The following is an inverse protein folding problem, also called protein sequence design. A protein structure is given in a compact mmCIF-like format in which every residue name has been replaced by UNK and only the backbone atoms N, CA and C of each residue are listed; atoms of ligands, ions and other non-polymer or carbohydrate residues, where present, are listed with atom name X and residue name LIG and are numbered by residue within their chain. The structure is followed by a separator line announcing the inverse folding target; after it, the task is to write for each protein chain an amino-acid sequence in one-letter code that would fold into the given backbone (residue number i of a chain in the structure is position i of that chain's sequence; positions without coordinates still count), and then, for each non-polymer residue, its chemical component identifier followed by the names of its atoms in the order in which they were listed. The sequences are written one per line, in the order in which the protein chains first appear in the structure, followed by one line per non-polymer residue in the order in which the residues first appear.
data_IF_801628944337
#
_entry.id   IF_801628944337
#
_cell.length_a   1.000
_cell.length_b   1.000
_cell.length_c   1.000
_cell.angle_alpha   90.00
_cell.angle_beta   90.00
_cell.angle_gamma   90.00
#
_symmetry.space_group_name_H-M   'P 1'
#
loop_
_entity.id
_entity.type
_entity.pdbx_description
1 polymer ?
#
# COMPACT_ATOMS: atom_id res chain seq x y z
N UNK A 1 -23.91 33.06 -18.61
CA UNK A 1 -23.94 31.85 -18.27
C UNK A 1 -23.97 31.37 -16.98
N UNK A 2 -24.98 30.91 -16.47
CA UNK A 2 -25.40 30.24 -15.30
C UNK A 2 -25.06 28.56 -15.13
N UNK A 3 -24.46 27.97 -14.26
CA UNK A 3 -23.69 26.64 -14.51
C UNK A 3 -24.61 25.87 -13.51
N UNK A 4 -25.30 25.34 -12.97
CA UNK A 4 -25.87 24.30 -11.96
C UNK A 4 -25.40 23.05 -11.60
N UNK A 5 -24.59 22.59 -10.85
CA UNK A 5 -24.13 21.02 -11.07
C UNK A 5 -24.90 20.37 -9.66
N UNK A 6 -24.72 19.24 -9.41
CA UNK A 6 -25.52 18.27 -7.98
C UNK A 6 -24.63 17.27 -7.45
N UNK A 7 -23.63 17.89 -6.23
CA UNK A 7 -22.76 17.07 -5.77
C UNK A 7 -23.68 15.82 -5.07
N UNK A 8 -23.74 14.49 -5.47
CA UNK A 8 -24.19 13.13 -5.09
C UNK A 8 -23.26 13.32 -3.59
N UNK A 9 -24.00 13.24 -2.21
CA UNK A 9 -23.71 12.42 -0.91
C UNK A 9 -22.46 11.72 -1.10
N UNK A 10 -21.55 12.07 -0.38
CA UNK A 10 -20.00 10.95 -0.35
C UNK A 10 -20.76 9.91 1.04
N UNK A 11 -21.33 8.89 0.16
CA UNK A 11 -21.87 7.34 1.32
C UNK A 11 -20.43 6.27 1.39
N UNK A 12 -18.97 6.67 0.96
CA UNK A 12 -17.69 6.29 1.54
C UNK A 12 -17.33 6.97 2.80
N UNK A 13 -16.76 6.28 3.44
CA UNK A 13 -15.84 6.44 4.80
C UNK A 13 -15.20 7.56 4.78
N UNK A 14 -14.44 8.01 3.60
CA UNK A 14 -13.52 8.93 3.95
C UNK A 14 -14.00 10.47 3.14
N UNK A 15 -13.00 11.40 3.31
CA UNK A 15 -13.60 12.71 2.63
C UNK A 15 -12.81 12.63 1.46
N UNK A 16 -13.30 13.49 0.31
CA UNK A 16 -12.43 13.54 -1.20
C UNK A 16 -12.94 14.59 -2.12
N UNK A 17 -12.12 14.82 -2.20
CA UNK A 17 -12.11 16.39 -3.38
C UNK A 17 -12.18 16.21 -4.35
N UNK A 18 -12.56 17.00 -5.48
CA UNK A 18 -12.69 16.78 -6.84
C UNK A 18 -12.64 18.75 -6.79
N UNK A 19 -11.92 18.66 -8.33
CA UNK A 19 -11.83 20.33 -8.96
C UNK A 19 -11.97 20.10 -10.54
N UNK A 20 -13.14 21.15 -10.47
CA UNK A 20 -13.45 21.67 -11.31
C UNK A 20 -13.18 22.85 -12.21
N UNK A 21 -12.59 22.63 -13.91
CA UNK A 21 -11.61 23.64 -13.58
C UNK A 21 -12.50 23.83 -14.91
N UNK A 22 -12.79 25.35 -14.92
CA UNK A 22 -13.48 26.15 -16.27
C UNK A 22 -12.50 26.55 -16.76
N UNK A 23 -12.05 26.44 -18.53
CA UNK A 23 -11.22 26.64 -19.49
C UNK A 23 -12.15 28.20 -20.22
N UNK A 24 -11.83 29.27 -20.60
CA UNK A 24 -11.70 29.82 -21.59
C UNK A 24 -10.28 29.80 -22.88
N UNK A 25 -10.32 30.64 -24.04
CA UNK A 25 -9.17 31.16 -24.38
C UNK A 25 -8.02 32.13 -23.49
N UNK A 26 -8.52 32.92 -22.50
CA UNK A 26 -7.63 33.74 -21.92
C UNK A 26 -7.73 33.41 -20.05
N UNK A 27 -8.35 32.35 -19.98
CA UNK A 27 -8.07 32.39 -18.55
C UNK A 27 -8.82 31.39 -17.93
N UNK A 28 -8.55 30.90 -16.92
CA UNK A 28 -9.12 29.17 -15.98
C UNK A 28 -9.19 29.79 -14.60
N UNK A 29 -10.62 28.94 -14.05
CA UNK A 29 -11.23 28.98 -13.28
C UNK A 29 -10.97 27.63 -11.92
N UNK A 30 -10.45 27.77 -11.06
CA UNK A 30 -10.81 26.49 -10.56
C UNK A 30 -11.86 26.36 -9.10
N UNK A 31 -12.55 25.97 -9.08
CA UNK A 31 -13.65 25.24 -8.04
C UNK A 31 -12.80 24.02 -7.39
N UNK A 32 -12.95 24.07 -6.35
CA UNK A 32 -12.73 22.39 -5.07
C UNK A 32 -13.58 22.36 -4.27
N UNK A 33 -14.34 21.18 -4.41
CA UNK A 33 -15.46 20.56 -4.35
C UNK A 33 -14.66 19.89 -3.04
N UNK A 34 -14.64 20.29 -1.61
CA UNK A 34 -14.54 19.24 -0.62
C UNK A 34 -15.77 18.56 -0.03
N UNK A 35 -15.67 17.26 -0.29
CA UNK A 35 -16.64 16.66 0.55
C UNK A 35 -16.17 15.46 1.39
N UNK A 36 -17.02 15.78 3.08
CA UNK A 36 -16.39 14.74 3.89
C UNK A 36 -17.24 13.59 3.88
N UNK A 37 -15.90 12.13 4.14
CA UNK A 37 -16.78 11.08 4.38
C UNK A 37 -17.89 10.72 5.29
N UNK A 38 -18.29 10.01 5.16
CA UNK A 38 -19.37 9.23 6.23
C UNK A 38 -19.05 9.10 7.24
N UNK A 39 -19.65 9.60 8.35
CA UNK A 39 -19.21 10.37 9.94
C UNK A 39 -19.52 8.66 10.50
N UNK A 40 -18.59 8.38 11.32
CA UNK A 40 -18.42 7.21 12.29
C UNK A 40 -19.29 7.73 13.22
N UNK A 41 -19.95 6.73 13.81
CA UNK A 41 -20.49 6.93 15.48
C UNK A 41 -19.73 5.87 15.86
N UNK A 42 -18.93 6.82 16.91
CA UNK A 42 -18.87 6.04 18.37
C UNK A 42 -19.58 5.49 19.73
N UNK A 43 -19.17 4.17 20.30
CA UNK A 43 -18.58 3.80 20.53
C UNK A 43 -17.61 2.92 19.09
N UNK A 44 -16.19 2.70 18.76
CA UNK A 44 -15.88 1.87 17.80
C UNK A 44 -16.02 0.59 17.97
N UNK A 45 -16.91 0.26 16.65
CA UNK A 45 -17.25 -1.75 16.35
C UNK A 45 -15.73 -2.30 15.68
N UNK A 46 -15.40 -3.18 16.79
CA UNK A 46 -14.41 -3.99 16.64
C UNK A 46 -15.13 -5.23 15.72
N UNK A 47 -15.62 -6.02 15.00
CA UNK A 47 -15.78 -7.48 14.72
C UNK A 47 -15.11 -8.37 15.48
N UNK A 48 -13.48 -7.90 15.15
CA UNK A 48 -12.61 -9.53 15.18
C UNK A 48 -12.44 -9.84 16.93
N UNK A 49 -12.21 -10.85 17.34
CA UNK A 49 -12.01 -10.83 18.70
C UNK A 49 -10.88 -10.68 19.24
N UNK A 50 -9.46 -10.87 18.26
CA UNK A 50 -8.24 -10.98 18.91
C UNK A 50 -7.91 -9.14 18.46
N UNK A 51 -8.37 -8.37 17.50
CA UNK A 51 -8.02 -7.13 17.32
C UNK A 51 -9.08 -6.46 18.25
N UNK A 52 -9.87 -6.97 18.61
CA UNK A 52 -10.65 -5.99 19.45
C UNK A 52 -10.06 -6.30 21.28
N UNK A 53 -9.34 -7.44 21.31
CA UNK A 53 -8.64 -7.74 22.70
C UNK A 53 -7.82 -6.73 22.39
N UNK A 54 -6.77 -6.85 21.47
CA UNK A 54 -5.12 -6.18 21.45
C UNK A 54 -5.82 -4.60 21.33
N UNK A 55 -6.73 -4.26 20.86
CA UNK A 55 -7.24 -2.57 20.99
C UNK A 55 -7.86 -2.03 22.24
N UNK A 56 -9.09 -2.85 22.76
CA UNK A 56 -9.08 -2.55 24.18
C UNK A 56 -7.90 -2.48 25.19
N UNK A 57 -7.06 -3.93 24.84
CA UNK A 57 -6.04 -3.51 26.05
C UNK A 57 -4.82 -2.36 26.29
N UNK A 58 -4.50 -1.88 25.01
CA UNK A 58 -3.31 -1.07 24.80
C UNK A 58 -4.42 0.47 24.45
N UNK A 59 -5.47 0.65 24.51
CA UNK A 59 -5.36 1.98 23.83
C UNK A 59 -7.28 2.25 24.74
N UNK A 60 -7.81 1.71 25.53
CA UNK A 60 -8.98 1.84 26.10
C UNK A 60 -8.29 2.68 27.41
N UNK A 61 -7.90 3.79 27.35
CA UNK A 61 -7.46 4.64 28.57
C UNK A 61 -8.24 4.56 29.77
N UNK A 62 -9.31 4.74 29.25
CA UNK A 62 -10.33 5.07 30.99
C UNK A 62 -10.70 3.93 31.28
N UNK A 63 -10.69 2.48 30.90
CA UNK A 63 -11.27 1.60 31.52
C UNK A 63 -12.60 0.75 31.16
N UNK A 64 -13.60 1.87 30.26
CA UNK A 64 -14.36 1.73 30.09
C UNK A 64 -15.36 0.81 29.59
N UNK A 65 -14.26 -0.23 28.87
CA UNK A 65 -14.76 -1.40 28.03
C UNK A 65 -15.37 -1.04 26.26
N UNK A 66 -14.80 0.68 25.94
CA UNK A 66 -15.75 1.10 24.70
C UNK A 66 -13.79 1.30 24.27
N UNK A 67 -13.99 1.86 23.14
CA UNK A 67 -13.40 2.90 22.45
C UNK A 67 -14.01 4.20 22.09
N UNK A 68 -13.72 5.05 22.58
CA UNK A 68 -14.38 6.66 22.30
C UNK A 68 -13.39 7.24 20.84
N UNK A 69 -13.82 7.78 20.47
CA UNK A 69 -13.59 8.90 19.69
C UNK A 69 -12.24 9.20 20.13
N UNK A 70 -12.28 9.98 20.87
CA UNK A 70 -10.89 10.74 21.42
C UNK A 70 -9.79 9.70 21.86
N UNK A 71 -9.73 8.69 21.74
CA UNK A 71 -8.58 7.07 21.50
C UNK A 71 -8.63 6.74 20.69
N UNK A 72 -9.91 6.63 19.51
CA UNK A 72 -9.14 6.13 18.48
C UNK A 72 -8.49 7.47 18.21
N UNK A 73 -8.65 9.01 18.10
CA UNK A 73 -8.03 9.32 17.23
C UNK A 73 -6.53 9.69 17.77
N UNK A 74 -6.31 9.03 18.98
CA UNK A 74 -4.93 9.54 19.88
C UNK A 74 -3.98 8.02 18.99
N UNK A 75 -4.69 6.89 18.44
CA UNK A 75 -3.86 5.48 18.07
C UNK A 75 -3.45 5.91 16.76
N UNK A 76 -1.75 6.10 16.20
CA UNK A 76 -1.01 5.70 15.51
C UNK A 76 -0.51 4.65 14.87
N UNK A 77 -0.76 3.41 15.68
CA UNK A 77 0.09 2.04 15.15
C UNK A 77 -0.57 1.06 15.78
N UNK A 78 -0.59 -0.05 15.11
CA UNK A 78 -1.18 -1.69 15.18
C UNK A 78 -0.29 -2.39 15.32
N UNK A 79 0.20 -3.16 16.15
CA UNK A 79 1.32 -4.27 16.24
C UNK A 79 0.39 -5.51 16.52
N UNK A 80 -0.05 -6.12 15.07
CA UNK A 80 -0.47 -7.16 16.30
C UNK A 80 0.37 -8.19 15.46
N UNK A 81 1.32 -8.98 15.44
CA UNK A 81 2.20 -9.79 14.96
C UNK A 81 1.84 -11.42 15.33
N UNK A 82 1.98 -12.31 14.95
CA UNK A 82 1.62 -13.64 14.88
C UNK A 82 0.52 -14.04 15.74
N UNK A 83 -0.30 -13.71 14.86
CA UNK A 83 -2.03 -13.54 15.57
C UNK A 83 -2.83 -14.15 15.00
N UNK A 84 -3.90 -14.57 15.72
CA UNK A 84 -5.04 -15.13 14.70
C UNK A 84 -6.11 -14.23 14.01
N UNK A 85 -5.77 -13.36 13.75
CA UNK A 85 -6.49 -12.13 13.19
C UNK A 85 -7.22 -11.86 12.28
N UNK A 86 -8.45 -12.57 11.71
CA UNK A 86 -9.21 -12.89 10.86
C UNK A 86 -10.07 -11.80 9.92
N UNK A 87 -10.40 -10.57 10.50
CA UNK A 87 -10.58 -9.37 10.25
C UNK A 87 -10.34 -8.15 10.37
N UNK A 88 -9.96 -7.46 9.63
CA UNK A 88 -9.65 -6.14 9.67
C UNK A 88 -10.93 -4.96 9.93
N UNK A 89 -11.87 -5.41 10.01
CA UNK A 89 -12.99 -4.73 10.50
C UNK A 89 -13.34 -3.88 11.49
N UNK A 90 -13.02 -2.27 11.18
CA UNK A 90 -12.80 -1.70 12.29
C UNK A 90 -11.72 -0.48 12.89
N UNK A 91 -10.87 -0.81 11.70
CA UNK A 91 -9.98 -0.15 11.51
C UNK A 91 -9.90 1.47 10.87
N UNK A 92 -11.10 1.61 10.24
CA UNK A 92 -11.87 2.42 9.82
C UNK A 92 -11.91 3.82 10.93
N UNK A 93 -12.30 3.44 11.90
CA UNK A 93 -12.40 4.08 13.62
C UNK A 93 -11.37 4.97 13.66
N UNK A 94 -9.60 4.36 13.23
CA UNK A 94 -9.05 5.25 14.09
C UNK A 94 -8.42 6.24 13.13
N UNK A 95 -8.45 7.17 12.60
CA UNK A 95 -8.44 8.29 11.69
C UNK A 95 -6.84 8.67 11.45
N UNK A 96 -6.22 8.44 12.66
CA UNK A 96 -4.39 8.78 12.65
C UNK A 96 -3.77 7.60 12.45
N UNK A 97 -4.41 6.36 12.43
CA UNK A 97 -3.54 5.49 12.11
C UNK A 97 -2.57 5.43 10.56
N UNK A 98 -1.39 5.36 11.32
CA UNK A 98 0.03 5.83 10.36
C UNK A 98 0.44 4.00 10.16
N UNK A 99 0.55 3.14 11.30
CA UNK A 99 1.86 2.22 10.78
C UNK A 99 0.16 0.83 11.03
N UNK A 100 0.26 -0.50 10.05
CA UNK A 100 -0.21 -1.33 10.72
C UNK A 100 0.77 -2.49 10.69
N UNK A 101 1.16 -3.62 11.07
CA UNK A 101 1.87 -4.84 11.62
C UNK A 101 1.15 -6.20 11.93
N UNK A 102 0.49 -6.54 11.21
CA UNK A 102 -0.04 -7.57 10.94
C UNK A 102 0.76 -8.98 10.54
N UNK A 103 2.20 -9.07 11.11
CA UNK A 103 3.11 -10.09 10.12
C UNK A 103 2.36 -11.37 11.15
N UNK A 104 2.10 -12.40 10.04
CA UNK A 104 1.36 -14.19 10.32
C UNK A 104 0.15 -13.73 10.80
N UNK A 105 -0.30 -13.86 9.74
CA UNK A 105 -2.37 -13.64 10.42
C UNK A 105 -3.17 -14.80 9.91
N UNK A 106 -4.42 -14.52 10.16
CA UNK A 106 -5.15 -15.79 9.32
C UNK A 106 -6.42 -14.62 8.52
N UNK A 107 -6.01 -13.45 7.70
CA UNK A 107 -6.89 -12.46 6.65
C UNK A 107 -6.66 -13.23 5.78
N UNK A 108 -7.97 -13.42 5.41
CA UNK A 108 -8.09 -14.00 3.66
C UNK A 108 -8.27 -12.91 2.65
N UNK A 109 -8.55 -11.96 3.23
CA UNK A 109 -8.89 -10.31 2.27
C UNK A 109 -8.91 -9.23 3.24
N UNK A 110 -8.88 -8.19 3.07
CA UNK A 110 -8.12 -6.87 3.85
C UNK A 110 -8.42 -5.83 2.80
N UNK A 111 -9.31 -4.73 3.27
CA UNK A 111 -9.38 -3.83 2.61
C UNK A 111 -9.13 -2.33 3.53
N UNK A 112 -8.28 -2.25 3.49
CA UNK A 112 -7.26 -0.53 3.89
C UNK A 112 -7.95 0.66 2.99
N UNK A 113 -8.55 0.75 2.18
CA UNK A 113 -9.27 1.49 1.38
C UNK A 113 -9.79 3.09 2.42
N UNK A 114 -10.25 2.38 3.84
CA UNK A 114 -10.72 3.56 4.89
C UNK A 114 -10.01 4.52 5.50
N UNK A 115 -8.39 3.81 5.80
CA UNK A 115 -7.18 4.09 6.37
C UNK A 115 -6.99 5.30 5.39
N UNK A 116 -6.80 6.13 5.49
CA UNK A 116 -6.70 7.10 5.04
C UNK A 116 -5.43 8.14 5.47
N UNK A 117 -5.10 8.33 6.82
CA UNK A 117 -3.40 8.30 7.43
C UNK A 117 -2.30 7.20 7.18
N UNK A 118 -2.80 5.73 6.66
CA UNK A 118 -1.89 4.86 6.88
C UNK A 118 -0.12 5.13 5.53
N UNK A 119 0.19 4.99 6.30
CA UNK A 119 1.54 5.04 5.63
C UNK A 119 2.38 3.66 5.60
N UNK A 120 2.39 3.07 6.34
CA UNK A 120 3.35 1.72 6.51
C UNK A 120 2.14 0.48 6.41
N UNK A 121 2.28 -0.80 5.67
CA UNK A 121 1.51 -1.65 5.89
C UNK A 121 2.43 -2.89 6.00
N UNK A 122 2.43 -3.94 6.99
CA UNK A 122 3.27 -5.04 6.71
C UNK A 122 1.61 -6.23 6.85
N UNK A 123 1.82 -6.94 5.68
CA UNK A 123 0.90 -8.24 6.10
C UNK A 123 1.85 -9.79 5.54
N UNK A 124 2.89 -9.74 5.69
CA UNK A 124 3.80 -10.27 5.15
C UNK A 124 3.23 -11.92 6.23
N UNK A 125 3.78 -12.97 5.50
CA UNK A 125 3.49 -14.34 6.04
C UNK A 125 2.36 -14.90 6.10
N UNK A 126 0.95 -13.96 5.98
CA UNK A 126 -0.35 -13.97 5.27
C UNK A 126 -0.73 -15.35 4.96
N UNK A 127 -0.79 -16.35 4.79
CA UNK A 127 -0.62 -17.80 3.69
C UNK A 127 -2.25 -17.88 3.46
N UNK A 128 -3.09 -17.69 3.86
CA UNK A 128 -4.43 -17.27 3.28
C UNK A 128 -4.61 -15.77 2.43
N UNK A 129 -3.83 -14.84 2.55
CA UNK A 129 -4.20 -13.42 2.16
C UNK A 129 -4.11 -13.95 0.44
N UNK A 130 -5.43 -13.43 -0.24
CA UNK A 130 -5.58 -13.51 -1.68
C UNK A 130 -6.10 -12.17 -2.30
N UNK A 131 -6.64 -11.63 -1.28
CA UNK A 131 -7.15 -9.67 -1.90
C UNK A 131 -6.51 -8.53 -0.60
N UNK A 132 -5.65 -7.43 -1.55
CA UNK A 132 -5.58 -6.85 -0.58
C UNK A 132 -5.88 -5.61 -1.25
N UNK A 133 -7.14 -4.50 -0.67
CA UNK A 133 -7.29 -3.15 -1.47
C UNK A 133 -6.69 -2.21 -0.41
N UNK A 134 -5.79 -1.22 -1.27
CA UNK A 134 -4.59 -0.51 -0.82
C UNK A 134 -4.92 1.08 -0.21
N UNK A 135 -4.69 1.71 0.83
CA UNK A 135 -5.54 3.36 0.79
C UNK A 135 -3.81 4.05 -0.19
N UNK A 136 -4.55 5.35 -0.67
CA UNK A 136 -3.95 6.36 -1.09
C UNK A 136 -2.75 7.07 -0.68
N UNK A 137 -2.75 6.61 0.65
CA UNK A 137 -1.88 7.39 1.37
C UNK A 137 -0.67 6.44 1.76
N UNK A 138 -0.32 5.12 1.16
CA UNK A 138 0.70 4.13 1.61
C UNK A 138 1.72 4.52 1.03
N UNK A 139 3.25 4.46 1.65
CA UNK A 139 3.78 5.09 1.01
C UNK A 139 4.64 3.40 1.56
N UNK A 140 4.81 2.40 2.76
CA UNK A 140 5.51 1.27 2.42
C UNK A 140 4.35 -0.16 2.57
N UNK A 141 4.67 -1.20 1.40
CA UNK A 141 4.04 -1.89 1.50
C UNK A 141 4.97 -3.49 1.66
N UNK A 142 4.42 -4.39 2.43
CA UNK A 142 5.06 -5.29 2.77
C UNK A 142 4.00 -6.85 2.48
N UNK A 143 4.16 -7.31 1.27
CA UNK A 143 3.62 -8.81 1.61
C UNK A 143 4.03 -10.15 0.95
N UNK A 144 5.85 -9.86 1.90
CA UNK A 144 6.35 -11.16 1.82
C UNK A 144 5.74 -12.33 2.20
N UNK A 145 5.94 -13.58 1.26
CA UNK A 145 5.61 -14.67 2.11
C UNK A 145 3.73 -14.99 1.33
N UNK A 146 2.98 -14.02 0.79
CA UNK A 146 1.78 -14.08 0.90
C UNK A 146 1.31 -14.83 -0.32
N UNK A 147 1.45 -16.32 -0.19
CA UNK A 147 1.66 -17.69 -0.83
C UNK A 147 0.24 -17.25 -2.25
N UNK A 148 -0.88 -16.88 -1.91
CA UNK A 148 -2.17 -17.00 -2.42
C UNK A 148 -2.59 -15.58 -3.05
N UNK A 149 -1.56 -14.58 -2.93
CA UNK A 149 -1.56 -13.48 -3.25
C UNK A 149 -1.30 -13.03 -4.73
N UNK A 150 -2.07 -13.31 -5.93
CA UNK A 150 -1.82 -13.39 -7.23
C UNK A 150 -1.94 -12.18 -7.89
N UNK A 151 -2.39 -10.93 -7.06
CA UNK A 151 -2.70 -9.87 -7.87
C UNK A 151 -2.84 -9.05 -6.79
N UNK A 152 -2.42 -7.49 -7.08
CA UNK A 152 -2.83 -6.66 -6.47
C UNK A 152 -2.47 -5.42 -6.93
N UNK A 153 -3.27 -4.22 -7.20
CA UNK A 153 -3.68 -3.23 -7.43
C UNK A 153 -2.90 -1.98 -7.10
N UNK A 154 -1.48 -1.58 -7.21
CA UNK A 154 -0.37 -0.44 -6.81
C UNK A 154 -0.74 0.52 -7.30
N UNK A 155 -1.64 0.43 -8.53
CA UNK A 155 -1.79 2.23 -9.36
C UNK A 155 -2.53 3.54 -8.05
N UNK A 156 -3.58 2.62 -7.22
CA UNK A 156 -3.88 3.55 -5.87
C UNK A 156 -2.84 3.99 -5.27
N UNK A 157 -2.10 3.40 -5.31
CA UNK A 157 -1.38 4.00 -3.86
C UNK A 157 0.25 4.63 -4.70
N UNK A 158 -0.11 5.81 -5.09
CA UNK A 158 0.84 6.54 -6.21
C UNK A 158 2.08 7.25 -5.27
N UNK A 159 1.92 7.17 -3.74
CA UNK A 159 2.98 7.59 -2.54
C UNK A 159 4.08 6.71 -2.46
N UNK A 160 4.24 5.34 -3.08
CA UNK A 160 4.48 4.12 -2.42
C UNK A 160 5.63 4.66 -2.85
N UNK A 161 7.06 4.28 -1.61
CA UNK A 161 8.71 4.40 -2.05
C UNK A 161 8.71 2.92 -1.29
N UNK A 162 8.38 1.80 -0.61
CA UNK A 162 9.11 0.75 -0.58
C UNK A 162 7.77 -0.40 -0.86
N UNK A 163 8.25 -1.20 -1.68
CA UNK A 163 7.35 -2.28 -1.90
C UNK A 163 8.33 -3.67 -1.72
N UNK A 164 7.92 -4.54 -0.43
CA UNK A 164 8.35 -5.93 -0.28
C UNK A 164 7.52 -6.56 -0.13
N UNK A 165 7.82 -8.00 -1.37
CA UNK A 165 6.87 -8.83 -1.72
C UNK A 165 7.57 -10.16 -2.45
N UNK A 166 8.48 -10.29 -2.10
CA UNK A 166 9.72 -12.04 -2.10
C UNK A 166 8.99 -12.46 -1.54
N UNK A 167 8.46 -13.90 -3.02
CA UNK A 167 7.99 -15.15 -2.14
C UNK A 167 5.97 -14.87 -2.15
N UNK A 168 5.77 -14.26 -2.50
CA UNK A 168 4.45 -13.55 -3.00
C UNK A 168 3.93 -14.75 -3.99
N UNK A 169 2.68 -14.47 -4.16
CA UNK A 169 1.99 -15.19 -4.91
C UNK A 169 1.73 -14.98 -6.41
N UNK A 170 2.30 -13.83 -7.16
CA UNK A 170 2.00 -13.18 -8.04
C UNK A 170 3.28 -14.14 -9.12
N UNK A 171 1.69 -13.64 -10.23
CA UNK A 171 2.56 -14.97 -11.48
C UNK A 171 2.73 -14.29 -12.35
N UNK A 172 2.44 -12.83 -12.31
CA UNK A 172 2.59 -11.69 -13.57
C UNK A 172 3.20 -10.20 -12.88
N UNK A 173 3.87 -10.01 -13.48
CA UNK A 173 4.31 -8.74 -12.36
C UNK A 173 3.37 -7.91 -11.91
N UNK A 174 2.90 -7.57 -10.97
CA UNK A 174 2.54 -6.17 -10.77
C UNK A 174 2.80 -4.87 -11.70
N UNK A 175 1.88 -3.99 -12.08
CA UNK A 175 1.85 -2.66 -12.71
C UNK A 175 1.96 -1.90 -12.04
N UNK A 176 3.84 -1.21 -12.45
CA UNK A 176 4.52 -0.29 -11.16
C UNK A 176 4.83 1.16 -12.07
N UNK A 177 4.24 1.64 -13.17
CA UNK A 177 3.69 2.60 -13.61
C UNK A 177 3.29 3.67 -13.28
N UNK A 178 2.77 3.85 -11.77
CA UNK A 178 1.90 5.11 -11.26
C UNK A 178 2.96 5.31 -9.60
N UNK A 179 3.49 3.89 -9.59
CA UNK A 179 4.25 4.37 -8.35
C UNK A 179 6.04 5.02 -8.88
N UNK A 180 5.78 5.70 -9.09
CA UNK A 180 6.99 6.66 -10.02
C UNK A 180 7.96 7.08 -8.36
N UNK A 181 7.89 6.84 -7.59
CA UNK A 181 8.21 7.29 -6.26
C UNK A 181 8.96 6.27 -5.39
N UNK A 182 9.05 4.84 -6.21
CA UNK A 182 9.67 4.02 -5.73
C UNK A 182 11.17 3.64 -5.63
N UNK A 183 11.65 3.46 -4.46
CA UNK A 183 13.10 3.51 -4.06
C UNK A 183 13.05 1.98 -4.09
N UNK A 184 12.83 1.54 -3.25
CA UNK A 184 13.28 -0.36 -3.15
C UNK A 184 11.83 -0.81 -3.44
N UNK A 185 12.58 -1.78 -4.30
CA UNK A 185 11.74 -3.12 -4.62
C UNK A 185 12.51 -4.61 -4.52
N UNK A 186 11.53 -5.31 -3.89
CA UNK A 186 11.85 -6.80 -3.45
C UNK A 186 10.78 -7.61 -3.82
N UNK A 187 11.04 -8.59 -5.10
CA UNK A 187 10.50 -9.58 -5.54
C UNK A 187 11.04 -11.14 -5.99
N UNK A 188 12.39 -11.34 -4.69
CA UNK A 188 12.99 -12.30 -4.71
C UNK A 188 11.78 -13.94 -4.63
N UNK A 189 12.35 -14.79 -5.39
CA UNK A 189 11.69 -16.32 -5.67
C UNK A 189 10.58 -16.09 -6.00
N UNK A 190 10.27 -14.47 -7.58
CA UNK A 190 9.34 -14.26 -8.54
C UNK A 190 8.82 -15.71 -9.12
N UNK A 191 7.68 -15.37 -9.18
CA UNK A 191 6.83 -16.28 -10.69
C UNK A 191 6.52 -15.78 -11.90
N UNK A 192 7.21 -14.19 -12.18
CA UNK A 192 6.84 -13.64 -13.19
C UNK A 192 8.34 -13.38 -14.40
N UNK A 193 8.78 -13.79 -15.58
CA UNK A 193 9.70 -13.93 -16.14
C UNK A 193 10.39 -12.66 -16.25
N UNK A 194 9.79 -11.44 -15.74
CA UNK A 194 10.35 -9.84 -16.16
C UNK A 194 9.31 -9.00 -14.95
N UNK A 195 10.16 -8.54 -14.94
CA UNK A 195 8.90 -6.73 -14.73
C UNK A 195 9.56 -5.41 -15.20
N UNK A 196 8.33 -4.44 -15.38
CA UNK A 196 9.07 -3.27 -16.26
C UNK A 196 9.36 -2.07 -14.83
N UNK A 197 10.32 -2.04 -15.17
CA UNK A 197 10.85 -0.52 -13.81
C UNK A 197 10.90 0.38 -14.70
N UNK A 198 10.85 0.95 -15.85
CA UNK A 198 11.09 1.75 -16.51
C UNK A 198 10.42 3.19 -16.14
N UNK A 199 9.42 3.28 -15.71
CA UNK A 199 8.77 4.36 -14.72
C UNK A 199 9.30 4.82 -13.19
N UNK A 200 10.13 3.18 -12.81
CA UNK A 200 10.53 3.92 -11.36
C UNK A 200 11.95 4.71 -11.54
N UNK A 201 11.97 5.77 -12.05
CA UNK A 201 13.34 6.38 -12.00
C UNK A 201 14.28 6.86 -10.33
N UNK A 202 13.57 6.78 -9.62
CA UNK A 202 14.04 7.06 -8.05
C UNK A 202 14.29 6.34 -7.60
N UNK A 203 14.27 4.44 -8.12
CA UNK A 203 14.94 3.24 -7.80
C UNK A 203 16.38 3.45 -7.28
N UNK A 204 16.45 2.84 -6.10
CA UNK A 204 17.60 2.28 -5.69
C UNK A 204 18.16 1.57 -5.27
N UNK A 205 17.02 0.20 -4.60
CA UNK A 205 17.32 -0.85 -4.37
C UNK A 205 16.17 -1.64 -5.04
N UNK A 206 17.13 -2.36 -5.90
CA UNK A 206 15.99 -3.45 -6.94
C UNK A 206 16.30 -4.99 -6.54
N UNK A 207 15.99 -5.90 -5.96
CA UNK A 207 16.14 -7.00 -5.63
C UNK A 207 14.76 -7.92 -6.36
N UNK A 208 15.12 -8.68 -7.62
CA UNK A 208 14.20 -9.61 -8.03
C UNK A 208 15.03 -10.74 -8.59
N UNK A 209 13.70 -11.93 -9.10
CA UNK A 209 15.03 -13.04 -9.70
C UNK A 209 13.98 -14.27 -9.16
N UNK A 210 13.96 -15.52 -9.47
CA UNK A 210 13.68 -16.38 -9.08
C UNK A 210 13.23 -17.51 -10.44
N UNK A 211 13.08 -19.05 -10.76
CA UNK A 211 13.21 -19.91 -11.32
C UNK A 211 13.17 -19.50 -12.97
N UNK A 212 11.54 -18.77 -13.43
CA UNK A 212 11.66 -18.60 -14.19
C UNK A 212 12.03 -17.22 -14.78
N UNK A 213 12.71 -16.49 -13.81
CA UNK A 213 12.64 -14.65 -13.87
C UNK A 213 14.31 -14.77 -15.54
N UNK A 214 13.90 -14.47 -16.23
CA UNK A 214 14.88 -14.34 -17.48
C UNK A 214 15.47 -12.72 -18.07
N UNK A 215 14.74 -11.88 -18.08
CA UNK A 215 14.85 -10.72 -18.51
C UNK A 215 14.67 -9.38 -17.72
N UNK A 216 15.54 -8.79 -17.19
CA UNK A 216 15.59 -7.58 -17.00
C UNK A 216 15.96 -5.91 -18.00
N UNK A 217 15.64 -4.87 -17.81
CA UNK A 217 15.97 -3.44 -18.33
C UNK A 217 16.16 -2.50 -16.84
N UNK A 218 17.22 -2.09 -16.81
CA UNK A 218 17.50 -0.85 -16.02
C UNK A 218 18.05 -0.08 -16.61
N UNK A 219 17.75 0.50 -17.85
CA UNK A 219 18.87 1.77 -18.14
C UNK A 219 17.98 2.46 -17.72
N UNK A 220 16.93 3.38 -16.98
CA UNK A 220 16.31 3.90 -16.84
C UNK A 220 16.08 4.38 -15.61
N UNK A 221 16.95 3.25 -14.59
CA UNK A 221 17.17 3.57 -13.32
C UNK A 221 18.37 3.66 -12.36
N UNK A 222 18.72 4.97 -12.97
CA UNK A 222 20.20 5.57 -13.34
C UNK A 222 20.62 5.92 -11.91
N UNK A 223 19.86 5.81 -10.84
CA UNK A 223 20.12 6.03 -9.47
C UNK A 223 19.98 5.09 -8.39
N UNK A 224 20.23 3.76 -9.36
CA UNK A 224 20.83 2.45 -8.33
C UNK A 224 21.60 2.30 -7.83
N UNK A 225 22.01 2.22 -6.74
CA UNK A 225 23.26 1.94 -5.74
C UNK A 225 23.28 0.46 -5.32
N UNK A 226 22.06 -0.68 -5.35
CA UNK A 226 21.99 -2.00 -5.03
C UNK A 226 21.16 -2.75 -6.22
N UNK A 227 21.58 -3.86 -7.17
CA UNK A 227 21.44 -5.16 -7.55
C UNK A 227 21.42 -5.83 -7.20
N UNK A 228 20.31 -6.87 -7.02
CA UNK A 228 20.66 -8.52 -6.61
C UNK A 228 19.26 -8.86 -7.78
N UNK A 229 20.27 -10.01 -8.74
CA UNK A 229 19.05 -10.29 -9.50
C UNK A 229 19.54 -11.85 -9.90
N UNK A 230 18.24 -12.59 -9.45
CA UNK A 230 18.81 -14.42 -9.48
C UNK A 230 17.43 -14.92 -10.79
N UNK A 231 18.19 -15.88 -11.59
CA UNK A 231 17.50 -16.49 -12.70
C UNK A 231 18.19 -16.80 -13.52
N UNK A 232 17.45 -16.83 -14.56
CA UNK A 232 18.44 -17.33 -15.92
C UNK A 232 18.88 -16.24 -17.12
N UNK A 233 19.23 -14.81 -16.77
CA UNK A 233 19.27 -13.59 -17.40
C UNK A 233 20.46 -13.88 -18.20
N UNK A 234 20.64 -13.79 -19.11
CA UNK A 234 21.64 -14.00 -20.15
C UNK A 234 22.41 -12.38 -20.70
N UNK A 235 21.70 -11.82 -20.18
CA UNK A 235 22.48 -10.32 -20.33
C UNK A 235 21.52 -9.00 -19.69
N UNK A 236 22.78 -8.45 -19.02
CA UNK A 236 22.17 -7.30 -18.60
C UNK A 236 22.99 -5.87 -18.75
N UNK A 237 22.00 -4.59 -19.30
CA UNK A 237 23.02 -3.46 -19.34
C UNK A 237 22.80 -2.45 -18.43
N UNK A 238 24.13 -2.32 -17.92
CA UNK A 238 24.68 -1.80 -16.78
C UNK A 238 25.52 -0.50 -16.91
N UNK A 239 25.21 -0.22 -17.94
CA UNK A 239 25.97 1.28 -18.96
C UNK A 239 25.53 2.56 -18.22
N UNK A 240 24.62 2.31 -18.29
CA UNK A 240 24.04 4.06 -17.35
C UNK A 240 23.84 3.83 -15.79
N UNK A 241 24.44 2.94 -15.14
CA UNK A 241 24.12 2.56 -13.68
C UNK A 241 25.42 2.90 -13.11
N UNK A 242 26.10 4.11 -12.92
CA UNK A 242 27.02 4.88 -12.66
C UNK A 242 27.24 4.67 -10.77
N UNK A 243 25.98 4.78 -10.01
CA UNK A 243 26.00 4.91 -9.39
C UNK A 243 25.80 3.34 -7.85
N UNK A 244 25.90 2.45 -9.13
CA UNK A 244 26.12 1.22 -8.64
C UNK A 244 27.16 0.73 -7.54
N UNK A 245 27.17 0.27 -6.78
CA UNK A 245 27.88 -0.10 -5.48
C UNK A 245 27.64 -1.82 -4.90
N UNK A 246 26.41 -2.13 -5.44
CA UNK A 246 26.08 -3.57 -4.55
C UNK A 246 25.38 -4.36 -5.74
N UNK A 247 26.16 -5.44 -6.77
CA UNK A 247 25.88 -6.00 -7.86
C UNK A 247 26.07 -7.96 -7.11
N UNK A 248 24.80 -8.65 -7.30
CA UNK A 248 24.29 -9.72 -6.73
C UNK A 248 23.69 -10.46 -7.98
N UNK A 249 24.15 -11.49 -9.05
CA UNK A 249 24.22 -12.14 -9.89
C UNK A 249 23.80 -13.46 -9.56
#
# INVERSE_FOLDING_TARGET
KEFSFKVLANTEGGPRDATIIFKNADASEHIVIKQAGKELTYPAVIPDKVLKTYIMTNFDTNKDGEISKEEAEAVKAIELTGSEIASIDGLAYFPNLETVDFTTHRLLKADFSQCYALKELNLSSGAGLSSVVLPASLEELSVMSCNKLKKIDLSVAPNLKNLYASSAGFVVAPDLSKNTKLEIIGFSSAKFSTIDVSKNTELKSLNVGGDVFNSLDVTNNTKLTNLAVTGTITTLDLTKSAQLEVLNI
#
